data_IF_310153925339
#
_entry.id   IF_310153925339
#
_cell.length_a   1.000
_cell.length_b   1.000
_cell.length_c   1.000
_cell.angle_alpha   90.00
_cell.angle_beta   90.00
_cell.angle_gamma   90.00
#
_symmetry.space_group_name_H-M   'P 1'
#
loop_
_entity.id
_entity.type
_entity.pdbx_description
1 polymer ?
#
# COMPACT_ATOMS: atom_id res chain seq x y z
N UNK A 1 -24.59 -27.67 11.53
CA UNK A 1 -22.94 -27.26 11.35
C UNK A 1 -22.68 -26.75 12.33
N UNK A 2 -20.92 -27.00 12.78
CA UNK A 2 -20.62 -26.55 14.21
C UNK A 2 -20.05 -25.49 13.70
N UNK A 3 -20.20 -24.38 14.63
CA UNK A 3 -19.99 -23.00 15.06
C UNK A 3 -18.48 -22.31 14.36
N UNK A 4 -17.45 -23.40 14.52
CA UNK A 4 -16.00 -23.25 13.65
C UNK A 4 -15.97 -23.41 12.29
N UNK A 5 -16.93 -24.65 11.54
CA UNK A 5 -16.99 -24.43 10.44
C UNK A 5 -17.90 -23.09 9.48
N UNK A 6 -18.61 -22.81 10.37
CA UNK A 6 -19.32 -21.22 10.22
C UNK A 6 -18.39 -20.09 10.16
N UNK A 7 -17.49 -20.02 10.56
CA UNK A 7 -16.24 -19.07 11.41
C UNK A 7 -15.28 -19.08 10.11
N UNK A 8 -14.91 -20.33 10.00
CA UNK A 8 -13.82 -20.81 8.89
C UNK A 8 -14.36 -20.34 7.77
N UNK A 9 -15.54 -20.29 7.31
CA UNK A 9 -16.07 -20.46 5.71
C UNK A 9 -16.37 -18.78 5.71
N UNK A 10 -16.88 -17.77 6.56
CA UNK A 10 -16.56 -16.81 7.37
C UNK A 10 -15.47 -16.11 6.79
N UNK A 11 -13.99 -16.60 7.48
CA UNK A 11 -12.95 -16.05 7.32
C UNK A 11 -12.33 -16.22 6.20
N UNK A 12 -12.56 -17.35 5.39
CA UNK A 12 -12.33 -17.13 3.39
C UNK A 12 -12.93 -15.89 2.87
N UNK A 13 -13.82 -15.54 3.32
CA UNK A 13 -14.16 -14.27 2.79
C UNK A 13 -13.66 -13.12 3.42
N UNK A 14 -13.47 -12.83 4.67
CA UNK A 14 -12.63 -11.75 4.93
C UNK A 14 -11.74 -12.05 5.37
N UNK A 15 -11.04 -12.14 4.79
CA UNK A 15 -8.82 -12.31 4.61
C UNK A 15 -8.60 -11.21 5.38
N UNK A 16 -8.93 -9.83 6.01
CA UNK A 16 -8.39 -8.95 6.99
C UNK A 16 -8.46 -9.58 8.24
N UNK A 17 -9.52 -10.35 8.41
CA UNK A 17 -9.83 -11.23 9.73
C UNK A 17 -8.59 -11.92 10.82
N UNK A 18 -7.67 -12.26 9.94
CA UNK A 18 -6.39 -12.79 10.36
C UNK A 18 -5.41 -12.05 10.62
N UNK A 19 -5.44 -10.09 10.06
CA UNK A 19 -4.27 -9.62 10.25
C UNK A 19 -4.98 -8.95 11.44
N UNK A 20 -6.23 -8.52 11.93
CA UNK A 20 -6.71 -8.07 13.28
C UNK A 20 -6.67 -9.46 14.06
N UNK A 21 -6.91 -10.76 14.29
CA UNK A 21 -6.33 -11.73 15.11
C UNK A 21 -5.10 -11.35 15.20
N UNK A 22 -4.16 -11.63 14.11
CA UNK A 22 -2.74 -10.70 14.64
C UNK A 22 -2.26 -10.14 15.24
N UNK A 23 -3.02 -8.84 15.12
CA UNK A 23 -3.08 -7.40 15.99
C UNK A 23 -3.25 -7.71 17.93
N UNK A 24 -4.31 -8.75 17.81
CA UNK A 24 -4.87 -8.40 19.20
C UNK A 24 -4.01 -9.71 19.67
N UNK A 25 -3.50 -10.92 19.10
CA UNK A 25 -2.84 -11.47 19.54
C UNK A 25 -0.86 -10.87 20.25
N UNK A 26 -0.33 -10.50 19.05
CA UNK A 26 0.78 -9.64 19.63
C UNK A 26 0.82 -8.65 20.23
N UNK A 27 -0.62 -8.03 20.63
CA UNK A 27 -0.90 -6.89 21.56
C UNK A 27 -1.24 -7.55 23.12
N UNK A 28 -1.54 -8.42 23.31
CA UNK A 28 -2.01 -9.11 24.49
C UNK A 28 -0.90 -9.73 25.01
N UNK A 29 0.34 -9.99 23.77
CA UNK A 29 1.63 -10.84 24.27
C UNK A 29 2.21 -9.93 24.95
N UNK A 30 2.44 -8.61 24.18
CA UNK A 30 3.33 -7.42 24.86
C UNK A 30 2.57 -6.95 26.01
N UNK A 31 1.04 -6.56 26.62
CA UNK A 31 0.94 -6.22 27.43
C UNK A 31 1.08 -7.23 28.98
N UNK A 32 1.12 -8.71 28.47
CA UNK A 32 1.77 -9.80 29.57
C UNK A 32 3.28 -9.59 29.57
N UNK A 33 3.50 -9.54 28.78
CA UNK A 33 5.78 -10.07 29.01
C UNK A 33 5.85 -8.17 29.68
N UNK A 34 5.47 -6.91 28.94
CA UNK A 34 6.29 -6.20 29.30
C UNK A 34 5.64 -5.05 30.77
N UNK A 35 4.06 -5.32 31.17
CA UNK A 35 3.75 -4.89 32.20
C UNK A 35 3.41 -3.31 31.85
N UNK A 36 4.13 -2.80 30.57
CA UNK A 36 4.04 -1.49 30.31
C UNK A 36 3.05 -1.27 29.13
N UNK A 37 2.54 -1.62 28.61
CA UNK A 37 1.93 -1.19 27.38
C UNK A 37 0.65 -0.90 27.98
N UNK A 38 0.97 0.20 27.84
CA UNK A 38 -0.78 1.12 28.28
C UNK A 38 -1.49 1.51 26.59
N UNK A 39 -2.35 1.94 26.79
CA UNK A 39 -3.72 2.55 25.67
C UNK A 39 -2.97 3.59 25.04
N UNK A 40 -1.97 4.54 26.19
CA UNK A 40 -1.13 5.52 25.24
C UNK A 40 -0.06 4.92 24.23
N UNK A 41 0.38 4.28 24.72
CA UNK A 41 1.50 3.35 23.98
C UNK A 41 1.02 2.52 22.56
N UNK A 42 -0.30 2.26 22.49
CA UNK A 42 -1.02 1.76 21.41
C UNK A 42 -1.39 2.48 20.70
N UNK A 43 -1.39 4.24 21.01
CA UNK A 43 -2.00 5.04 20.59
C UNK A 43 -1.11 5.71 19.63
N UNK A 44 0.40 5.70 20.04
CA UNK A 44 1.90 6.05 18.96
C UNK A 44 1.86 4.50 18.42
N UNK A 45 1.62 3.36 18.32
CA UNK A 45 1.46 2.59 16.87
C UNK A 45 0.03 2.72 16.53
N UNK A 46 -0.81 3.22 16.39
CA UNK A 46 -1.43 3.84 15.63
C UNK A 46 -1.55 4.55 14.68
N UNK A 47 -0.63 5.68 15.63
CA UNK A 47 0.16 7.08 14.99
C UNK A 47 0.88 6.80 13.57
N UNK A 48 1.73 5.68 14.04
CA UNK A 48 2.93 5.34 12.94
C UNK A 48 2.37 4.63 11.83
N UNK A 49 1.57 3.63 12.22
CA UNK A 49 0.53 2.91 11.38
C UNK A 49 -0.29 3.25 10.29
N UNK A 50 -1.01 4.57 10.60
CA UNK A 50 -1.47 5.65 9.85
C UNK A 50 -0.91 6.05 8.76
N UNK A 51 0.16 6.54 8.73
CA UNK A 51 0.95 6.71 7.71
C UNK A 51 1.12 5.53 6.50
N UNK A 52 1.57 4.39 7.20
CA UNK A 52 1.91 3.06 6.03
C UNK A 52 0.41 2.97 5.72
N UNK A 53 -0.91 3.04 6.50
CA UNK A 53 -2.05 2.79 5.95
C UNK A 53 -2.47 3.76 4.64
N UNK A 54 -1.94 4.59 4.65
CA UNK A 54 -1.96 5.58 3.70
C UNK A 54 -1.36 5.21 2.46
N UNK A 55 -0.51 5.44 2.70
CA UNK A 55 0.91 4.09 1.91
C UNK A 55 0.29 3.17 0.95
N UNK A 56 0.00 1.98 2.19
CA UNK A 56 -0.51 0.91 1.98
C UNK A 56 -1.92 0.75 0.76
N UNK A 57 -3.09 1.99 1.01
CA UNK A 57 -4.06 2.20 0.21
C UNK A 57 -3.56 2.49 -1.53
N UNK A 58 -2.57 3.45 -1.41
CA UNK A 58 -1.95 3.60 -3.08
C UNK A 58 -1.47 2.60 -3.45
N UNK A 59 -0.60 1.78 -2.69
CA UNK A 59 -0.24 0.65 -3.41
C UNK A 59 -0.93 -0.62 -3.87
N UNK A 60 -1.57 -1.12 -2.70
CA UNK A 60 -2.96 -1.33 -2.39
C UNK A 60 -3.80 -1.49 -4.13
N UNK A 61 -3.99 -0.20 -4.46
CA UNK A 61 -4.91 0.16 -5.84
C UNK A 61 -3.85 -0.48 -7.11
N UNK A 62 -2.42 -0.40 -7.38
CA UNK A 62 -1.55 -0.87 -7.82
C UNK A 62 -1.88 -2.22 -8.02
N UNK A 63 -1.58 -2.72 -6.92
CA UNK A 63 -1.41 -4.53 -6.65
C UNK A 63 -2.65 -5.18 -7.29
N UNK A 64 -3.50 -4.35 -7.20
CA UNK A 64 -5.12 -5.21 -7.64
C UNK A 64 -5.32 -4.99 -9.25
N UNK A 65 -4.42 -4.06 -9.77
CA UNK A 65 -3.97 -4.40 -11.41
C UNK A 65 -3.63 -5.33 -11.95
N UNK A 66 -2.89 -6.25 -11.45
CA UNK A 66 -2.65 -7.54 -11.51
C UNK A 66 -1.30 -7.69 -12.61
N UNK A 67 -0.90 -8.86 -12.74
CA UNK A 67 0.48 -9.21 -13.87
C UNK A 67 1.29 -8.60 -12.59
N UNK A 68 1.44 -8.52 -11.52
CA UNK A 68 2.37 -8.07 -10.54
C UNK A 68 2.83 -6.46 -10.47
N UNK A 69 2.09 -5.80 -10.85
CA UNK A 69 2.29 -4.69 -10.91
C UNK A 69 2.59 -3.72 -9.17
N UNK A 70 3.86 -3.73 -9.29
CA UNK A 70 4.18 -2.90 -7.97
C UNK A 70 4.48 -1.72 -8.47
N UNK A 71 4.46 -0.39 -6.97
CA UNK A 71 4.82 0.64 -7.43
C UNK A 71 6.26 0.71 -6.24
N UNK A 72 7.39 0.26 -6.81
CA UNK A 72 8.41 0.50 -5.89
C UNK A 72 9.24 2.13 -5.85
N UNK A 73 8.45 2.95 -6.80
CA UNK A 73 8.87 4.50 -6.31
C UNK A 73 8.32 5.33 -5.43
N UNK A 74 7.39 4.53 -4.61
CA UNK A 74 6.45 5.04 -3.29
C UNK A 74 7.84 5.90 -2.15
N UNK A 75 8.72 5.32 -1.66
CA UNK A 75 9.49 5.54 -0.98
C UNK A 75 9.90 6.86 -1.44
N UNK A 76 10.59 6.62 -2.92
CA UNK A 76 11.39 8.09 -3.22
C UNK A 76 10.32 9.52 -3.44
N UNK A 77 9.08 8.79 -3.25
CA UNK A 77 7.97 9.56 -3.77
C UNK A 77 7.85 10.65 -1.94
N UNK A 78 7.72 9.79 -1.33
CA UNK A 78 7.64 10.24 0.05
C UNK A 78 8.51 11.15 0.91
N UNK A 79 9.96 10.74 0.25
CA UNK A 79 10.77 11.45 0.72
C UNK A 79 10.96 12.42 -0.07
N UNK A 80 11.18 12.70 -1.27
CA UNK A 80 11.32 13.64 -2.41
C UNK A 80 9.64 14.67 -1.66
N UNK A 81 8.85 14.38 -1.09
CA UNK A 81 7.43 14.87 -0.85
C UNK A 81 7.99 16.15 0.20
N UNK A 82 8.69 15.14 0.96
CA UNK A 82 8.72 15.96 2.56
C UNK A 82 9.64 17.09 2.29
N UNK A 83 10.90 16.65 1.47
CA UNK A 83 11.68 17.88 1.14
C UNK A 83 11.10 19.20 0.20
N UNK A 84 10.15 19.01 -0.72
CA UNK A 84 9.10 19.56 -1.43
C UNK A 84 8.59 20.49 -0.59
N UNK A 85 7.73 19.68 0.36
CA UNK A 85 6.90 20.16 1.65
C UNK A 85 8.03 21.72 2.51
N UNK A 86 9.15 20.89 2.79
CA UNK A 86 9.81 22.21 3.54
C UNK A 86 10.16 23.16 3.09
N UNK A 87 10.38 22.90 1.50
CA UNK A 87 10.88 23.67 0.42
C UNK A 87 9.69 24.96 0.34
N UNK A 88 8.77 24.58 0.78
CA UNK A 88 7.27 25.58 0.12
C UNK A 88 7.02 26.05 1.22
N UNK A 89 6.14 25.56 2.49
CA UNK A 89 5.41 25.39 3.33
C UNK A 89 6.66 26.55 4.46
N UNK A 90 7.64 26.10 4.60
CA UNK A 90 8.91 26.99 5.03
C UNK A 90 8.18 27.51 6.84
N UNK A 91 8.17 26.64 7.13
CA UNK A 91 7.62 27.37 8.63
C UNK A 91 6.35 27.83 8.39
N UNK A 92 5.72 28.21 7.76
CA UNK A 92 4.33 29.47 8.18
C UNK A 92 2.97 28.80 7.57
N UNK A 93 2.31 29.12 8.25
CA UNK A 93 0.93 27.99 8.14
C UNK A 93 -0.31 28.73 6.79
N UNK A 94 0.88 29.94 6.75
CA UNK A 94 -0.05 31.10 5.51
C UNK A 94 0.52 30.17 3.86
N UNK A 95 1.47 29.64 3.91
CA UNK A 95 1.79 28.80 2.90
C UNK A 95 1.65 27.43 3.02
N UNK A 96 1.00 26.46 4.08
CA UNK A 96 0.70 25.51 4.08
C UNK A 96 -0.43 24.86 2.84
N UNK A 97 -1.28 25.43 2.56
CA UNK A 97 -1.72 25.63 1.32
C UNK A 97 -1.22 25.45 -0.24
N UNK A 98 0.04 25.36 -0.17
CA UNK A 98 0.98 26.09 -1.40
C UNK A 98 1.56 24.57 -1.40
N UNK A 99 1.73 24.16 0.11
CA UNK A 99 2.76 23.02 0.36
C UNK A 99 1.68 21.27 -0.16
N UNK A 100 0.05 21.73 0.36
CA UNK A 100 -0.35 20.69 -0.06
C UNK A 100 -0.06 20.84 -1.71
N UNK A 101 -0.84 21.57 -1.95
CA UNK A 101 -0.80 21.75 -3.94
C UNK A 101 0.55 20.91 -4.30
N UNK A 102 1.58 21.56 -3.84
CA UNK A 102 2.76 20.99 -4.43
C UNK A 102 2.88 19.15 -4.26
N UNK A 103 2.58 18.97 -3.14
CA UNK A 103 2.55 17.49 -2.83
C UNK A 103 1.57 17.12 -3.96
N UNK A 104 0.77 16.90 -4.47
CA UNK A 104 -0.71 16.63 -4.94
C UNK A 104 0.04 16.79 -6.41
N UNK A 105 0.31 17.70 -6.99
CA UNK A 105 1.14 17.80 -8.43
C UNK A 105 2.57 17.32 -8.26
N UNK A 106 3.15 17.03 -7.25
CA UNK A 106 4.20 15.94 -7.64
C UNK A 106 3.66 14.81 -7.64
N UNK A 107 2.86 14.40 -6.57
CA UNK A 107 2.27 13.35 -7.04
C UNK A 107 1.61 12.76 -8.71
N UNK A 108 0.52 13.68 -8.87
CA UNK A 108 0.27 13.74 -10.15
C UNK A 108 1.50 13.98 -11.29
N UNK A 109 2.41 14.29 -11.12
CA UNK A 109 3.59 14.20 -12.47
C UNK A 109 3.99 13.01 -12.38
N UNK A 110 4.93 12.38 -10.78
CA UNK A 110 5.22 10.83 -10.83
C UNK A 110 4.35 9.97 -11.40
N UNK A 111 3.12 9.77 -10.87
CA UNK A 111 1.95 8.66 -11.04
C UNK A 111 1.63 8.67 -12.56
N UNK A 112 1.58 10.03 -13.05
CA UNK A 112 1.87 10.12 -14.67
C UNK A 112 2.95 9.63 -15.33
N UNK A 113 3.82 10.14 -14.44
CA UNK A 113 5.29 9.74 -15.54
C UNK A 113 5.29 7.91 -15.38
N UNK A 114 5.00 7.40 -14.48
CA UNK A 114 4.71 5.66 -14.47
C UNK A 114 4.11 4.85 -14.70
N UNK A 115 2.26 5.85 -15.30
CA UNK A 115 1.40 5.24 -15.89
C UNK A 115 2.28 5.22 -17.47
N UNK A 116 2.57 6.24 -17.93
CA UNK A 116 2.99 6.72 -19.18
C UNK A 116 4.19 5.38 -19.71
N UNK A 117 5.33 5.36 -18.58
CA UNK A 117 6.38 3.85 -19.04
C UNK A 117 5.34 2.63 -18.60
N UNK A 118 4.61 2.18 -17.84
CA UNK A 118 3.69 1.04 -17.90
C UNK A 118 2.78 1.13 -18.90
N UNK A 119 1.92 1.99 -19.13
CA UNK A 119 0.84 1.77 -19.78
C UNK A 119 1.51 2.60 -21.86
N UNK A 120 1.47 3.32 -21.36
CA UNK A 120 2.30 3.85 -22.88
C UNK A 120 2.90 2.88 -23.57
N UNK A 121 4.09 2.98 -22.62
CA UNK A 121 5.87 2.20 -23.46
C UNK A 121 5.62 0.66 -23.09
N UNK A 122 5.05 0.18 -22.17
CA UNK A 122 4.60 -1.15 -22.23
C UNK A 122 5.36 -1.49 -21.26
N UNK A 123 6.45 -0.80 -20.50
CA UNK A 123 7.30 -1.42 -19.63
C UNK A 123 6.91 -1.84 -18.32
N UNK A 124 7.53 -3.50 -17.91
CA UNK A 124 7.12 -3.70 -16.56
C UNK A 124 7.54 -2.94 -15.52
N UNK A 125 6.20 -2.89 -14.35
CA UNK A 125 5.52 -1.96 -13.38
C UNK A 125 7.17 -1.72 -12.55
N UNK A 126 7.89 -2.95 -12.29
CA UNK A 126 8.71 -3.25 -11.53
C UNK A 126 9.65 -2.44 -11.62
N UNK A 127 10.36 -2.44 -13.16
CA UNK A 127 11.55 -1.94 -13.88
C UNK A 127 11.19 -0.36 -13.56
N UNK A 128 9.83 0.28 -14.55
CA UNK A 128 9.69 1.43 -14.60
C UNK A 128 9.31 2.10 -13.64
N UNK A 129 8.92 2.02 -11.89
CA UNK A 129 8.72 2.47 -11.18
C UNK A 129 10.04 2.43 -10.10
N UNK A 130 11.08 1.40 -10.25
CA UNK A 130 11.87 1.27 -9.71
C UNK A 130 12.98 2.69 -10.16
N UNK A 131 13.16 2.48 -11.65
CA UNK A 131 13.66 3.72 -12.40
C UNK A 131 13.79 4.72 -12.02
N UNK A 132 12.10 5.47 -12.26
CA UNK A 132 11.41 6.32 -11.70
C UNK A 132 12.15 6.72 -10.26
N UNK A 133 12.20 5.93 -9.53
CA UNK A 133 12.70 5.84 -7.81
C UNK A 133 14.00 6.55 -7.73
N UNK A 134 14.92 6.13 -8.66
CA UNK A 134 16.39 6.75 -8.33
C UNK A 134 15.94 8.03 -8.95
N UNK A 135 15.54 7.98 -10.12
CA UNK A 135 15.40 9.79 -10.19
C UNK A 135 15.50 10.60 -9.46
N UNK A 136 14.30 10.25 -8.83
CA UNK A 136 13.30 11.19 -7.74
C UNK A 136 14.34 11.19 -6.35
N UNK A 137 15.63 10.23 -6.32
CA UNK A 137 16.49 9.98 -5.43
C UNK A 137 17.19 10.95 -5.54
N UNK A 138 18.05 11.21 -6.67
CA UNK A 138 18.50 11.99 -7.13
C UNK A 138 17.91 13.40 -7.27
N UNK A 139 17.06 13.67 -7.71
CA UNK A 139 15.92 14.99 -7.60
C UNK A 139 15.89 15.36 -5.89
N UNK A 140 15.87 14.36 -4.89
CA UNK A 140 15.26 14.77 -3.15
C UNK A 140 17.39 14.96 -2.58
N UNK A 141 18.21 14.60 -3.17
CA UNK A 141 20.15 15.24 -3.33
C UNK A 141 20.09 16.44 -3.36
N UNK A 142 18.95 16.57 -4.58
CA UNK A 142 19.69 18.58 -5.34
C UNK A 142 18.69 19.43 -4.08
N UNK A 143 17.45 18.45 -4.11
CA UNK A 143 16.40 19.55 -3.09
C UNK A 143 17.13 19.69 -1.62
N UNK A 144 17.99 18.58 -0.85
CA UNK A 144 18.63 18.72 0.09
C UNK A 144 19.31 19.80 0.31
N UNK A 145 20.39 19.74 -1.25
CA UNK A 145 21.75 20.78 -1.24
C UNK A 145 20.66 22.73 -0.87
N UNK A 146 19.50 22.47 -1.46
CA UNK A 146 18.83 23.67 -1.26
C UNK A 146 18.01 24.02 0.00
N UNK A 147 17.57 23.09 1.60
CA UNK A 147 17.60 23.74 2.22
C UNK A 147 18.56 24.26 3.13
N UNK A 148 18.09 25.52 3.56
CA UNK A 148 18.91 26.40 4.95
C UNK A 148 18.24 25.53 6.29
N UNK A 149 17.54 24.88 6.16
CA UNK A 149 17.29 24.29 7.56
C UNK A 149 16.06 23.63 7.50
N UNK A 150 15.45 23.03 8.85
CA UNK A 150 14.12 22.52 9.11
C UNK A 150 13.04 23.45 9.38
N UNK A 151 12.00 23.85 8.56
CA UNK A 151 11.05 24.30 9.45
C UNK A 151 9.78 23.71 9.13
N UNK A 152 9.12 23.48 10.07
CA UNK A 152 7.68 22.78 10.20
C UNK A 152 7.00 23.58 10.33
N UNK A 153 5.51 23.72 9.99
CA UNK A 153 4.70 25.04 10.21
C UNK A 153 3.92 24.45 11.26
N UNK A 154 3.18 25.45 12.03
CA UNK A 154 2.29 24.60 13.59
C UNK A 154 1.45 23.70 12.98
N UNK A 155 0.95 24.33 12.40
CA UNK A 155 -0.76 24.24 11.41
C UNK A 155 -0.44 22.13 11.24
N UNK A 156 0.47 22.49 9.85
CA UNK A 156 1.03 20.74 10.22
C UNK A 156 1.60 19.77 10.71
N UNK A 157 2.28 20.42 11.79
CA UNK A 157 2.78 19.69 12.74
C UNK A 157 1.41 19.09 13.38
N UNK A 158 0.46 19.82 13.86
CA UNK A 158 -1.14 19.68 14.47
C UNK A 158 -1.54 18.78 13.69
N UNK A 159 -1.75 18.76 12.63
CA UNK A 159 -2.03 17.44 11.45
C UNK A 159 -1.53 16.43 11.65
N UNK A 160 0.24 16.04 11.86
CA UNK A 160 0.52 14.92 11.58
C UNK A 160 0.52 14.75 12.99
N UNK A 161 0.98 15.43 14.24
CA UNK A 161 1.06 14.96 15.69
C UNK A 161 -0.33 15.11 16.53
N UNK A 162 -1.14 15.67 16.15
CA UNK A 162 -2.01 16.08 17.17
C UNK A 162 -3.06 14.97 17.04
N UNK A 163 -3.71 15.61 18.19
CA UNK A 163 -4.91 14.62 18.70
C UNK A 163 -6.41 14.95 18.87
N UNK A 164 -7.34 14.72 18.77
CA UNK A 164 -8.84 14.86 19.31
C UNK A 164 -9.34 13.77 19.69
N UNK A 165 -9.24 14.34 21.28
CA UNK A 165 -10.44 13.46 22.36
C UNK A 165 -9.14 12.18 22.57
N UNK A 166 -7.27 12.37 22.64
CA UNK A 166 -6.72 11.19 22.83
C UNK A 166 -6.49 10.22 21.19
N UNK A 167 -7.43 10.25 20.45
CA UNK A 167 -7.11 9.69 19.00
C UNK A 167 -6.48 10.45 18.14
N UNK A 168 -4.90 9.96 17.77
CA UNK A 168 -4.44 11.27 16.90
C UNK A 168 -5.25 11.67 15.53
N UNK A 169 -4.92 12.47 15.09
CA UNK A 169 -5.44 12.99 13.66
C UNK A 169 -5.35 12.41 12.26
N UNK A 170 -4.37 11.68 12.10
CA UNK A 170 -3.56 10.83 10.87
C UNK A 170 -4.64 9.22 11.25
N UNK A 171 -4.99 8.59 12.74
CA UNK A 171 -5.49 7.48 12.31
C UNK A 171 -7.06 7.98 11.76
N UNK A 172 -7.51 9.20 11.94
CA UNK A 172 -8.81 9.75 11.71
C UNK A 172 -8.54 9.70 10.03
N UNK A 173 -7.73 10.26 9.90
CA UNK A 173 -7.31 10.36 7.79
C UNK A 173 -7.28 9.08 7.64
N UNK A 174 -6.39 8.13 8.51
CA UNK A 174 -6.45 6.74 7.63
C UNK A 174 -7.45 6.04 7.57
N UNK A 175 -8.49 6.29 8.32
CA UNK A 175 -9.92 5.53 8.94
C UNK A 175 -10.92 5.99 8.00
N UNK A 176 -10.89 7.16 7.28
CA UNK A 176 -11.58 7.80 6.05
C UNK A 176 -10.91 7.71 4.93
N UNK A 177 -9.48 7.35 4.65
CA UNK A 177 -8.96 6.56 3.10
C UNK A 177 -9.24 4.84 3.00
N UNK A 178 -9.13 4.53 4.33
CA UNK A 178 -9.50 3.42 4.38
C UNK A 178 -11.39 2.94 3.84
N UNK A 179 -12.42 4.01 4.60
CA UNK A 179 -13.38 3.78 4.42
C UNK A 179 -13.56 4.00 2.95
N UNK A 180 -13.23 5.70 2.33
CA UNK A 180 -13.35 5.72 1.02
C UNK A 180 -12.63 5.25 0.29
N UNK A 181 -11.83 3.97 0.04
CA UNK A 181 -11.14 3.11 -0.67
C UNK A 181 -12.20 2.00 -0.47
N UNK A 182 -12.63 1.71 0.31
CA UNK A 182 -13.72 0.55 0.69
C UNK A 182 -15.05 0.98 -0.30
N UNK A 183 -15.64 2.06 -0.29
CA UNK A 183 -16.63 2.75 -0.85
C UNK A 183 -16.33 2.88 -2.75
N UNK A 184 -15.21 3.36 -2.68
CA UNK A 184 -14.38 3.33 -4.22
C UNK A 184 -14.55 2.08 -5.13
N UNK A 185 -13.78 0.85 -3.87
CA UNK A 185 -13.98 -0.64 -4.67
C UNK A 185 -15.18 -1.03 -4.78
N UNK A 186 -16.12 -1.13 -3.93
CA UNK A 186 -17.74 -1.74 -3.47
C UNK A 186 -18.50 -1.15 -4.57
N UNK A 187 -18.42 0.35 -4.45
CA UNK A 187 -19.59 0.92 -5.03
C UNK A 187 -19.43 1.65 -6.27
N UNK A 188 -18.02 2.29 -6.26
CA UNK A 188 -18.14 2.79 -7.78
C UNK A 188 -17.88 2.02 -8.66
N UNK A 189 -18.17 2.99 -10.36
CA UNK A 189 -17.40 1.66 -11.83
C UNK A 189 -16.24 1.87 -11.49
N UNK A 190 -15.25 2.33 -10.91
CA UNK A 190 -13.83 2.28 -11.40
C UNK A 190 -13.06 1.19 -10.35
N UNK A 191 -13.66 1.19 -8.99
CA UNK A 191 -13.88 -0.12 -8.29
C UNK A 191 -13.96 -1.72 -8.83
N UNK A 192 -15.03 -1.73 -9.89
CA UNK A 192 -15.23 -2.67 -10.29
C UNK A 192 -14.44 -2.73 -11.56
N UNK A 193 -14.24 -1.82 -12.36
CA UNK A 193 -13.11 -2.26 -13.60
C UNK A 193 -11.78 -2.59 -13.19
N UNK A 194 -11.24 -1.81 -12.16
CA UNK A 194 -9.93 -2.23 -11.59
C UNK A 194 -9.85 -3.76 -11.39
N UNK A 195 -11.15 -4.36 -10.77
CA UNK A 195 -10.87 -6.11 -10.24
C UNK A 195 -11.05 -6.46 -11.30
N UNK A 196 -11.95 -5.95 -12.45
CA UNK A 196 -12.04 -7.15 -13.60
C UNK A 196 -10.59 -7.08 -13.99
N UNK A 197 -9.90 -5.71 -14.92
CA UNK A 197 -8.70 -5.81 -15.68
C UNK A 197 -7.52 -6.83 -14.41
N UNK A 198 -7.88 -6.45 -13.41
CA UNK A 198 -6.38 -7.25 -12.55
C UNK A 198 -7.11 -8.70 -12.24
N UNK A 199 -8.54 -9.52 -12.52
CA UNK A 199 -8.73 -10.75 -12.86
C UNK A 199 -8.23 -11.12 -14.31
N UNK A 200 -8.17 -10.36 -15.23
CA UNK A 200 -8.14 -11.27 -16.29
C UNK A 200 -8.00 -9.62 -17.69
N UNK A 201 -6.65 -9.19 -17.79
CA UNK A 201 -7.19 -8.12 -18.67
C UNK A 201 -7.15 -8.22 -20.26
N UNK A 202 -7.47 -10.12 -20.43
CA UNK A 202 -8.29 -10.10 -21.64
C UNK A 202 -9.16 -10.15 -21.98
N UNK A 203 -9.86 -10.57 -21.24
CA UNK A 203 -11.76 -11.32 -20.91
C UNK A 203 -11.96 -9.82 -20.71
N UNK A 204 -11.68 -8.31 -19.77
CA UNK A 204 -11.77 -7.11 -19.48
C UNK A 204 -11.91 -6.52 -20.98
N UNK A 205 -10.45 -6.50 -21.84
CA UNK A 205 -10.74 -6.13 -23.43
C UNK A 205 -11.89 -6.57 -23.76
N UNK A 206 -11.80 -7.72 -23.72
CA UNK A 206 -13.28 -8.07 -24.81
C UNK A 206 -14.81 -7.75 -24.17
N UNK A 207 -15.01 -7.59 -23.14
CA UNK A 207 -16.16 -7.25 -22.35
C UNK A 207 -15.82 -5.32 -22.47
N UNK A 208 -15.06 -4.66 -23.74
CA UNK A 208 -15.04 -3.50 -23.83
C UNK A 208 -13.82 -2.59 -22.91
N UNK A 209 -13.77 -3.17 -22.20
CA UNK A 209 -13.25 -2.34 -20.94
C UNK A 209 -11.11 -1.59 -21.21
N UNK A 210 -11.49 -0.35 -21.11
CA UNK A 210 -9.85 0.00 -21.86
C UNK A 210 -9.01 -0.26 -20.21
N UNK A 211 -8.64 -1.15 -20.73
CA UNK A 211 -7.21 -1.54 -19.41
C UNK A 211 -6.15 -0.51 -18.96
N UNK A 212 -6.26 0.31 -20.46
CA UNK A 212 -4.94 1.36 -19.96
C UNK A 212 -5.51 2.61 -19.16
N UNK A 213 -6.32 2.76 -19.30
CA UNK A 213 -6.90 4.82 -17.73
C UNK A 213 -7.11 3.53 -16.59
N UNK A 214 -7.26 2.66 -16.73
CA UNK A 214 -7.87 2.02 -15.29
C UNK A 214 -6.25 1.61 -14.34
N UNK A 215 -5.15 1.45 -15.05
CA UNK A 215 -3.98 1.01 -14.57
C UNK A 215 -3.33 2.48 -14.53
N UNK A 216 -3.75 3.64 -15.23
CA UNK A 216 -2.94 4.81 -15.12
C UNK A 216 -3.77 5.68 -13.85
N UNK A 217 -4.76 4.95 -13.92
CA UNK A 217 -5.17 5.90 -12.37
C UNK A 217 -4.81 5.24 -11.43
N UNK A 218 -4.70 4.02 -11.10
CA UNK A 218 -3.79 3.05 -9.37
C UNK A 218 -2.53 4.01 -9.82
N UNK A 219 -1.71 3.64 -10.49
CA UNK A 219 -0.79 4.65 -10.19
C UNK A 219 -0.53 5.68 -9.81
N UNK A 220 -1.45 6.74 -11.03
CA UNK A 220 -1.47 7.97 -10.49
C UNK A 220 -1.99 8.43 -8.60
N UNK A 221 -3.21 7.09 -8.61
CA UNK A 221 -3.91 7.27 -6.65
C UNK A 221 -2.29 6.62 -5.81
N UNK A 222 -1.71 6.00 -6.48
CA UNK A 222 -0.37 5.50 -5.22
C UNK A 222 0.07 6.76 -5.42
N UNK A 223 0.93 7.47 -5.92
CA UNK A 223 1.71 8.38 -6.03
C UNK A 223 1.55 9.82 -5.81
N UNK A 224 -0.05 9.74 -5.92
CA UNK A 224 -0.30 11.15 -4.87
C UNK A 224 -0.61 10.84 -3.17
N UNK A 225 -1.17 9.67 -2.64
CA UNK A 225 -1.24 8.99 -1.34
C UNK A 225 0.35 9.14 -0.93
N UNK A 226 1.26 8.38 -1.92
CA UNK A 226 2.30 8.83 -1.52
C UNK A 226 3.39 10.26 -1.11
N UNK A 227 2.86 11.22 -2.00
CA UNK A 227 3.04 12.36 -2.06
C UNK A 227 2.54 13.20 -0.81
N UNK A 228 1.45 12.69 -0.31
CA UNK A 228 0.42 13.37 0.86
C UNK A 228 1.24 13.08 1.94
N UNK A 229 0.79 11.53 1.91
CA UNK A 229 2.07 10.77 3.04
C UNK A 229 3.46 11.72 3.74
N UNK A 230 3.89 11.87 2.16
CA UNK A 230 5.67 12.37 2.75
C UNK A 230 5.33 13.82 2.92
N UNK A 231 4.54 14.43 3.08
CA UNK A 231 4.05 15.99 3.65
C UNK A 231 3.55 15.71 5.18
N UNK A 232 3.22 15.05 5.22
CA UNK A 232 2.66 14.64 6.50
C UNK A 232 3.88 13.87 7.62
N UNK A 233 4.64 12.93 6.82
CA UNK A 233 5.28 12.38 7.81
C UNK A 233 6.28 13.19 7.75
N UNK A 234 6.96 14.65 6.82
CA UNK A 234 7.90 15.15 7.33
C UNK A 234 7.56 16.15 8.28
N UNK A 235 6.41 16.44 8.59
CA UNK A 235 6.12 16.97 9.47
C UNK A 235 5.72 16.43 11.28
N UNK A 236 5.69 15.40 10.85
CA UNK A 236 5.58 14.26 11.91
C UNK A 236 6.86 14.43 12.50
N UNK A 237 8.13 14.29 11.78
CA UNK A 237 9.56 14.10 11.99
C UNK A 237 10.11 15.27 12.79
N UNK A 238 9.80 16.31 11.83
CA UNK A 238 9.82 17.57 12.36
C UNK A 238 10.93 18.04 10.98
N UNK A 239 11.13 17.29 10.26
CA UNK A 239 12.03 17.38 9.23
C UNK A 239 12.65 16.45 8.01
N UNK A 240 13.19 16.10 7.09
CA UNK A 240 13.45 15.55 6.08
C UNK A 240 14.98 14.60 6.07
N UNK A 241 15.11 13.49 5.57
CA UNK A 241 16.18 13.07 5.15
C UNK A 241 16.12 11.62 4.19
N UNK A 242 17.09 11.86 3.40
CA UNK A 242 17.55 11.08 2.29
C UNK A 242 16.70 9.77 2.62
N UNK A 243 16.50 9.01 3.31
CA UNK A 243 16.22 7.79 3.53
C UNK A 243 15.00 7.47 4.27
N UNK A 244 14.10 8.33 4.67
CA UNK A 244 12.64 8.35 5.23
C UNK A 244 11.82 7.54 4.66
N UNK A 245 11.75 7.88 3.59
CA UNK A 245 10.76 6.75 3.20
C UNK A 245 10.86 4.99 2.63
N UNK A 246 12.37 4.81 2.51
CA UNK A 246 12.79 3.13 2.56
C UNK A 246 11.35 2.40 3.44
N UNK A 247 11.63 2.55 4.62
CA UNK A 247 10.89 1.47 5.48
C UNK A 247 9.71 1.00 4.77
N UNK A 248 8.93 2.26 4.44
CA UNK A 248 7.68 2.02 3.47
C UNK A 248 7.71 1.50 2.11
N UNK A 249 8.53 1.35 1.49
CA UNK A 249 8.70 0.55 0.39
C UNK A 249 8.68 -0.86 0.73
N UNK A 250 8.97 -1.78 1.30
CA UNK A 250 8.81 -3.26 1.29
C UNK A 250 7.34 -3.93 2.37
N UNK A 251 7.53 -2.50 3.58
CA UNK A 251 6.40 -2.73 4.28
C UNK A 251 5.13 -1.99 4.14
N UNK A 252 4.66 -1.59 2.59
CA UNK A 252 3.31 -1.22 2.12
C UNK A 252 3.02 -2.57 1.51
N UNK A 253 3.93 -3.08 0.75
CA UNK A 253 3.93 -4.19 -0.56
C UNK A 253 3.09 -5.69 0.93
N UNK A 254 3.75 -5.51 2.43
CA UNK A 254 3.17 -6.33 2.60
C UNK A 254 2.51 -5.78 3.66
N UNK A 255 2.61 -4.93 3.58
CA UNK A 255 0.74 -4.72 4.10
C UNK A 255 -0.14 -4.67 3.67
N UNK A 256 -0.11 -4.55 2.15
CA UNK A 256 -1.16 -4.79 1.57
C UNK A 256 -1.71 -6.67 1.22
N UNK A 257 -0.67 -7.14 1.05
CA UNK A 257 -0.49 -8.66 0.95
C UNK A 257 -1.12 -9.55 1.93
N UNK A 258 -0.22 -9.13 2.93
CA UNK A 258 -0.89 -9.36 4.49
C UNK A 258 -2.20 -9.31 5.09
N UNK A 259 -2.65 -8.27 4.31
CA UNK A 259 -3.70 -7.44 4.91
C UNK A 259 -5.50 -8.28 3.58
N UNK A 260 -5.02 -9.54 2.65
CA UNK A 260 -5.67 -10.12 2.15
C UNK A 260 -5.97 -9.65 1.00
N UNK A 261 -5.28 -8.74 -0.01
CA UNK A 261 -4.96 -8.16 -1.32
C UNK A 261 -4.32 -9.36 -1.87
N UNK A 262 -4.93 -9.63 -3.00
CA UNK A 262 -4.52 -10.57 -4.08
C UNK A 262 -3.41 -10.13 -4.98
N UNK A 263 -1.94 -10.50 -4.70
CA UNK A 263 -0.92 -10.07 -5.55
C UNK A 263 -0.90 -9.85 -7.06
N UNK A 264 -1.96 -10.84 -7.41
CA UNK A 264 -1.97 -11.29 -8.55
C UNK A 264 -2.95 -10.49 -9.57
N UNK A 265 -3.51 -10.06 -8.87
CA UNK A 265 -5.01 -8.45 -9.00
C UNK A 265 -6.13 -9.08 -8.86
N UNK A 266 -7.06 -8.19 -9.25
CA UNK A 266 -8.53 -8.67 -9.19
C UNK A 266 -9.31 -8.86 -7.81
N UNK A 267 -8.72 -8.33 -6.36
CA UNK A 267 -9.26 -8.62 -5.64
C UNK A 267 -8.72 -7.68 -4.27
N UNK A 268 -9.31 -6.93 -3.69
CA UNK A 268 -8.56 -5.46 -2.68
C UNK A 268 -9.10 -5.74 -2.03
N UNK A 269 -8.27 -5.65 -0.45
CA UNK A 269 -9.46 -5.20 1.34
C UNK A 269 -8.55 -4.13 1.94
N UNK A 270 -9.17 -3.03 2.01
CA UNK A 270 -8.28 -1.63 2.38
C UNK A 270 -8.43 -1.74 3.13
N UNK A 271 -9.58 -2.76 4.76
CA UNK A 271 -9.72 -2.71 5.92
C UNK A 271 -8.53 -3.81 6.08
N UNK A 272 -7.93 -4.96 5.17
CA UNK A 272 -6.77 -5.58 5.81
C UNK A 272 -5.99 -4.88 5.44
N UNK A 273 -5.44 -3.70 4.71
CA UNK A 273 -3.80 -2.79 4.74
C UNK A 273 -4.37 -2.71 5.66
N UNK A 274 -5.30 -1.84 6.43
CA UNK A 274 -5.39 -1.06 7.67
C UNK A 274 -4.56 -1.85 8.85
N UNK A 275 -5.76 -3.11 9.51
CA UNK A 275 -4.88 -3.93 10.38
C UNK A 275 -3.39 -4.71 10.42
N UNK A 276 -3.10 -5.00 8.57
CA UNK A 276 -1.76 -5.53 8.71
C UNK A 276 -0.78 -4.10 8.88
N UNK A 277 -1.02 -2.91 8.51
CA UNK A 277 -0.10 -1.59 9.02
C UNK A 277 0.09 -1.81 10.33
N UNK A 278 -0.70 -2.14 10.86
CA UNK A 278 -0.97 -1.62 12.65
C UNK A 278 0.41 -2.77 12.62
N UNK A 279 -0.65 -4.40 12.18
CA UNK A 279 0.49 -5.45 13.09
C UNK A 279 1.98 -5.60 12.40
N UNK A 280 1.98 -4.83 11.52
CA UNK A 280 3.87 -4.52 10.89
C UNK A 280 4.12 -3.75 11.76
N UNK A 281 3.58 -2.61 12.05
CA UNK A 281 4.34 -1.66 12.79
C UNK A 281 4.22 -1.87 14.09
N UNK A 282 3.33 -2.77 14.90
CA UNK A 282 3.46 -3.46 16.27
C UNK A 282 4.68 -4.72 16.42
N UNK A 283 4.77 -5.56 15.20
CA UNK A 283 5.98 -6.37 15.29
C UNK A 283 7.12 -5.15 15.44
N UNK A 284 7.48 -4.20 15.04
CA UNK A 284 8.38 -3.02 15.02
C UNK A 284 9.21 -2.48 16.13
N UNK A 285 7.74 -1.87 16.86
CA UNK A 285 7.70 -1.50 17.87
C UNK A 285 8.10 -2.56 19.12
N UNK A 286 7.52 -4.09 18.73
CA UNK A 286 8.24 -5.00 19.59
C UNK A 286 9.55 -5.06 19.54
N UNK A 287 10.13 -4.86 18.29
CA UNK A 287 11.45 -5.05 18.57
C UNK A 287 12.24 -4.44 19.01
N UNK A 288 11.58 -2.61 18.76
CA UNK A 288 12.17 -1.78 19.35
C UNK A 288 12.05 -1.40 21.23
N UNK A 289 11.22 -2.06 21.74
CA UNK A 289 10.69 -2.39 22.81
C UNK A 289 11.83 -3.21 23.66
N UNK A 290 12.24 -4.49 22.79
CA UNK A 290 12.85 -5.36 23.37
C UNK A 290 14.26 -4.94 23.03
N UNK A 291 14.58 -3.66 22.81
CA UNK A 291 16.09 -3.44 22.27
C UNK A 291 17.02 -4.42 21.14
N UNK A 292 16.41 -4.50 20.60
CA UNK A 292 17.08 -5.03 19.18
C UNK A 292 17.85 -3.97 18.20
N UNK A 293 18.79 -3.89 17.91
CA UNK A 293 19.53 -2.89 17.33
C UNK A 293 18.77 -2.97 15.72
N UNK A 294 18.93 -1.69 15.12
CA UNK A 294 18.42 -1.40 13.92
C UNK A 294 18.58 -2.45 12.81
N UNK A 295 19.54 -3.11 12.74
CA UNK A 295 20.15 -3.79 11.58
C UNK A 295 19.03 -5.31 11.82
N UNK A 296 19.11 -5.78 13.14
CA UNK A 296 17.96 -6.67 13.58
C UNK A 296 16.88 -6.77 13.28
N UNK A 297 16.30 -5.40 13.08
CA UNK A 297 14.90 -5.12 13.15
C UNK A 297 14.65 -5.12 11.51
N UNK A 298 15.93 -4.62 10.41
CA UNK A 298 15.36 -4.75 9.28
C UNK A 298 15.84 -6.48 8.56
N UNK A 299 16.69 -6.56 9.22
CA UNK A 299 16.70 -8.68 9.09
C UNK A 299 14.97 -9.24 9.04
N UNK A 300 14.56 -9.09 10.62
CA UNK A 300 13.27 -9.61 10.79
C UNK A 300 12.42 -8.89 10.07
N UNK A 301 12.20 -7.32 9.71
CA UNK A 301 11.81 -7.31 8.78
C UNK A 301 11.38 -7.80 7.46
N UNK A 302 12.88 -8.00 6.58
CA UNK A 302 13.10 -8.92 5.29
C UNK A 302 12.38 -10.32 5.33
N UNK A 303 12.24 -10.81 6.72
CA UNK A 303 12.10 -12.07 6.67
C UNK A 303 10.28 -12.73 7.01
N UNK A 304 9.90 -11.19 7.68
CA UNK A 304 8.52 -11.10 7.73
C UNK A 304 8.01 -10.86 6.30
N UNK A 305 8.68 -10.31 5.51
CA UNK A 305 7.90 -9.73 4.49
C UNK A 305 8.15 -10.96 3.33
N UNK A 306 9.38 -11.71 3.18
CA UNK A 306 9.51 -13.18 2.72
C UNK A 306 8.55 -13.82 3.01
N UNK A 307 8.28 -14.35 4.25
CA UNK A 307 7.34 -15.06 4.69
C UNK A 307 5.66 -14.94 4.37
N UNK A 308 5.22 -13.20 4.32
CA UNK A 308 4.34 -12.99 3.78
C UNK A 308 4.08 -13.57 2.31
N UNK A 309 5.08 -13.25 1.37
CA UNK A 309 4.76 -12.90 0.24
C UNK A 309 5.06 -14.88 -0.34
N UNK A 310 5.47 -15.49 0.60
CA UNK A 310 5.44 -16.69 -0.35
C UNK A 310 4.19 -17.44 0.39
N UNK A 311 3.98 -17.11 1.30
CA UNK A 311 2.28 -17.53 1.46
C UNK A 311 1.33 -17.45 0.92
N UNK A 312 1.65 -15.75 -0.04
CA UNK A 312 0.46 -15.58 -0.82
C UNK A 312 0.85 -16.16 -2.26
N UNK A 313 2.13 -16.33 -2.64
CA UNK A 313 2.55 -17.28 -3.88
C UNK A 313 1.99 -18.80 -3.61
N UNK A 314 1.99 -19.50 -2.69
CA UNK A 314 1.36 -20.35 -2.21
C UNK A 314 0.05 -20.83 -2.82
N UNK A 315 -0.70 -19.91 -2.31
CA UNK A 315 -2.22 -20.10 -2.67
C UNK A 315 -2.38 -19.35 -4.23
N UNK A 316 -1.46 -18.69 -5.07
CA UNK A 316 -1.57 -18.83 -6.21
C UNK A 316 -1.48 -19.94 -7.27
N UNK A 317 -0.23 -21.04 -6.65
CA UNK A 317 0.20 -22.22 -7.22
C UNK A 317 -0.92 -23.29 -6.73
N UNK A 318 -1.65 -23.29 -5.64
CA UNK A 318 -2.68 -23.82 -5.47
C UNK A 318 -4.20 -24.03 -6.25
N UNK A 319 -4.74 -22.35 -6.66
CA UNK A 319 -5.67 -22.45 -7.04
C UNK A 319 -5.02 -22.89 -8.90
N UNK A 320 -4.05 -22.69 -9.32
CA UNK A 320 -3.50 -23.09 -11.16
C UNK A 320 -4.01 -24.37 -11.03
N UNK A 321 -3.09 -25.02 -10.33
CA UNK A 321 -3.07 -26.67 -9.96
C UNK A 321 -4.73 -27.07 -9.88
N UNK A 322 -6.15 -26.26 -9.36
CA UNK A 322 -6.93 -26.35 -9.34
C UNK A 322 -7.74 -26.15 -10.53
N UNK A 323 -7.33 -25.19 -11.28
CA UNK A 323 -8.13 -25.11 -12.07
C UNK A 323 -7.49 -25.83 -13.64
N UNK A 324 -6.54 -26.25 -13.65
CA UNK A 324 -5.64 -27.12 -14.60
C UNK A 324 -6.30 -28.19 -14.47
N UNK A 325 -6.16 -29.19 -12.79
CA UNK A 325 -7.35 -30.20 -12.89
C UNK A 325 -9.03 -29.74 -13.20
N UNK A 326 -9.43 -29.04 -13.45
CA UNK A 326 -10.66 -28.98 -13.37
C UNK A 326 -10.94 -28.73 -14.89
N UNK A 327 -9.96 -28.48 -15.46
CA UNK A 327 -10.03 -28.46 -17.38
C UNK A 327 -9.36 -29.53 -17.63
N UNK A 328 -8.32 -30.63 -17.01
CA UNK A 328 -8.16 -32.41 -17.44
C UNK A 328 -9.49 -32.97 -17.01
N UNK A 329 -10.56 -32.59 -16.26
CA UNK A 329 -11.44 -33.07 -15.85
C UNK A 329 -12.57 -33.09 -17.33
N UNK A 330 -12.53 -31.99 -17.90
CA UNK A 330 -13.64 -32.33 -18.67
C UNK A 330 -13.52 -33.07 -20.62
N UNK A 331 -14.48 -33.22 -20.51
CA UNK A 331 -14.85 -34.16 -22.28
C UNK A 331 -14.01 -34.14 -23.02
N UNK A 332 -12.20 -34.50 -23.90
CA UNK A 332 -11.78 -34.30 -25.14
C UNK A 332 -12.54 -33.65 -26.11
N UNK A 333 -14.13 -33.89 -26.12
CA UNK A 333 -15.05 -33.70 -27.23
C UNK A 333 -15.29 -31.80 -26.81
N UNK A 334 -15.18 -31.43 -25.11
CA UNK A 334 -15.64 -29.83 -25.17
C UNK A 334 -14.11 -29.16 -25.49
N UNK A 335 -12.71 -30.21 -25.21
CA UNK A 335 -11.67 -29.31 -25.69
C UNK A 335 -11.83 -28.50 -27.05
N UNK A 336 -11.70 -29.48 -28.20
CA UNK A 336 -11.47 -29.44 -29.36
C UNK A 336 -12.64 -28.40 -29.59
N UNK A 337 -14.11 -27.94 -28.90
CA UNK A 337 -14.53 -27.00 -29.18
C UNK A 337 -14.28 -25.48 -28.92
N UNK A 338 -13.21 -25.15 -27.79
CA UNK A 338 -13.19 -24.18 -27.33
C UNK A 338 -11.66 -23.52 -27.68
N UNK A 339 -10.81 -25.32 -28.48
CA UNK A 339 -9.28 -24.63 -29.17
C UNK A 339 -9.90 -23.82 -31.01
N UNK A 340 -11.10 -24.74 -31.11
CA UNK A 340 -12.03 -24.23 -32.48
C UNK A 340 -12.50 -22.87 -32.39
N UNK A 341 -12.98 -22.38 -31.19
CA UNK A 341 -13.53 -20.98 -31.16
C UNK A 341 -11.88 -20.29 -31.19
N UNK A 342 -11.24 -20.28 -30.23
CA UNK A 342 -9.79 -19.32 -30.59
C UNK A 342 -8.90 -19.51 -31.29
N UNK A 343 -9.13 -20.65 -32.35
CA UNK A 343 -8.69 -20.93 -33.84
C UNK A 343 -9.20 -19.98 -34.65
N UNK A 344 -9.61 -19.33 -34.93
CA UNK A 344 -10.28 -18.55 -36.19
C UNK A 344 -9.79 -17.57 -36.12
N UNK A 345 -9.58 -17.01 -37.39
CA UNK A 345 -8.25 -15.74 -37.99
C UNK A 345 -9.31 -14.85 -37.93
N UNK A 346 -9.08 -13.37 -37.72
CA UNK A 346 -10.06 -11.96 -38.10
C UNK A 346 -9.97 -11.72 -39.61
#
# INVERSE_FOLDING_TARGET
MNALAGFSIWAQRNRWIWAAIGVLLLWLVLSVVTNRFSLSSLSGVILSASFLTVVGIGQMFVVTTGRGNIDLSVASVITLSAFVALLTVKGQDANLAIGVVAAILLGLAVGALNSLLVVGLGIPAIIATLATGYVLATATLLSNKALPGFAVSPALKELATGRISGVPIMAIIAVIGVTASSLVLRRTVFGQLLSAVGQNRAAARLAGIRNGPVIASAFIISSVLASLDGLLLGAYIGGAFLEMGQPYLLQSIAAVVLGGTLIFGGSATALGTLFASILLILIVTTMQIVGLPPGAQDIVQGIVVIFVLALAGRQALARRASADLADAGKNPTERTDVQAVQARPK
#
